data_IF_056759796508
#
_entry.id   IF_056759796508
#
_cell.length_a   1.000
_cell.length_b   1.000
_cell.length_c   1.000
_cell.angle_alpha   90.00
_cell.angle_beta   90.00
_cell.angle_gamma   90.00
#
_symmetry.space_group_name_H-M   'P 1'
#
loop_
_entity.id
_entity.type
_entity.pdbx_description
1 polymer ?
#
# COMPACT_ATOMS: atom_id res chain seq x y z
N UNK A 1 -47.55 -43.70 13.56
CA UNK A 1 -46.93 -42.71 14.13
C UNK A 1 -45.96 -41.19 13.06
N UNK A 2 -46.85 -41.01 11.80
CA UNK A 2 -46.71 -39.94 10.53
C UNK A 2 -47.15 -39.07 11.16
N UNK A 3 -47.93 -38.61 12.13
CA UNK A 3 -48.80 -37.99 12.15
C UNK A 3 -47.70 -36.31 13.52
N UNK A 4 -47.10 -36.94 13.96
CA UNK A 4 -46.14 -36.21 15.21
C UNK A 4 -45.01 -35.32 13.78
N UNK A 5 -44.72 -36.15 12.46
CA UNK A 5 -43.62 -35.59 12.13
C UNK A 5 -44.19 -33.96 11.14
N UNK A 6 -44.97 -34.14 10.13
CA UNK A 6 -45.89 -32.64 10.19
C UNK A 6 -45.85 -31.51 10.81
N UNK A 7 -45.85 -31.89 12.42
CA UNK A 7 -45.91 -30.41 13.34
C UNK A 7 -44.67 -29.79 13.62
N UNK A 8 -43.39 -30.51 12.80
CA UNK A 8 -42.38 -29.52 12.94
C UNK A 8 -42.26 -28.86 11.76
N UNK A 9 -42.84 -29.00 10.48
CA UNK A 9 -42.81 -27.78 9.67
C UNK A 9 -43.69 -26.58 9.52
N UNK A 10 -44.78 -26.22 10.56
CA UNK A 10 -45.26 -25.55 10.78
C UNK A 10 -45.22 -24.24 11.38
N UNK A 11 -43.59 -24.31 11.54
CA UNK A 11 -42.83 -22.93 12.27
C UNK A 11 -41.59 -22.22 11.60
N UNK A 12 -42.48 -22.31 10.00
CA UNK A 12 -41.39 -21.20 9.59
C UNK A 12 -41.73 -20.06 9.44
N UNK A 13 -41.39 -19.48 10.34
CA UNK A 13 -41.08 -17.63 10.65
C UNK A 13 -40.49 -17.36 9.31
N UNK A 14 -41.17 -16.95 8.41
CA UNK A 14 -40.23 -16.25 7.26
C UNK A 14 -39.91 -15.33 7.71
N UNK A 15 -38.74 -14.57 7.41
CA UNK A 15 -38.15 -13.31 7.26
C UNK A 15 -39.06 -12.36 6.58
N UNK A 16 -39.49 -10.89 7.12
CA UNK A 16 -40.52 -10.05 6.43
C UNK A 16 -39.41 -8.97 5.81
N UNK A 17 -40.10 -8.57 4.65
CA UNK A 17 -39.81 -7.27 3.51
C UNK A 17 -39.55 -6.31 5.22
N UNK A 18 -39.98 -5.79 5.37
CA UNK A 18 -40.35 -5.31 6.59
C UNK A 18 -38.70 -5.22 7.51
N UNK A 19 -38.41 -5.95 7.80
CA UNK A 19 -37.00 -6.90 8.28
C UNK A 19 -36.04 -6.24 8.01
N UNK A 20 -35.75 -7.36 6.82
CA UNK A 20 -34.51 -6.89 5.64
C UNK A 20 -34.87 -5.14 5.29
N UNK A 21 -35.97 -4.23 5.10
CA UNK A 21 -35.17 -2.87 4.45
C UNK A 21 -35.05 -1.97 5.95
N UNK A 22 -35.40 -2.47 7.64
CA UNK A 22 -34.97 -1.63 8.48
C UNK A 22 -33.39 -2.06 8.34
N UNK A 23 -32.90 -3.37 7.96
CA UNK A 23 -31.55 -3.80 7.86
C UNK A 23 -30.77 -3.05 7.10
N UNK A 24 -31.41 -3.07 5.80
CA UNK A 24 -30.29 -2.32 4.84
C UNK A 24 -30.37 -0.72 4.95
N UNK A 25 -31.30 0.15 5.70
CA UNK A 25 -31.42 1.02 6.21
C UNK A 25 -30.55 1.63 7.30
N UNK A 26 -30.33 0.97 8.20
CA UNK A 26 -28.73 0.96 9.32
C UNK A 26 -27.75 0.39 8.50
N UNK A 27 -27.38 -0.57 8.19
CA UNK A 27 -26.50 -1.09 7.10
C UNK A 27 -26.28 0.36 6.63
N UNK A 28 -27.06 1.04 5.71
CA UNK A 28 -26.91 2.67 4.85
C UNK A 28 -26.00 3.21 5.85
N UNK A 29 -26.59 3.63 6.84
CA UNK A 29 -26.39 4.90 7.77
C UNK A 29 -24.66 4.24 8.20
N UNK A 30 -24.47 3.42 8.38
CA UNK A 30 -23.07 2.51 9.20
C UNK A 30 -22.28 2.75 7.94
N UNK A 31 -22.37 2.50 6.63
CA UNK A 31 -21.74 2.64 5.61
C UNK A 31 -21.13 4.65 5.20
N UNK A 32 -22.37 5.09 5.31
CA UNK A 32 -22.02 6.41 5.08
C UNK A 32 -21.00 6.97 6.08
N UNK A 33 -20.80 6.64 7.26
CA UNK A 33 -19.89 7.16 8.41
C UNK A 33 -18.11 6.27 7.69
N UNK A 34 -18.02 5.13 7.82
CA UNK A 34 -17.81 4.34 7.74
C UNK A 34 -16.47 4.19 6.35
N UNK A 35 -17.38 4.72 5.26
CA UNK A 35 -16.43 4.55 3.57
C UNK A 35 -15.48 6.17 3.48
N UNK A 36 -15.61 7.39 4.09
CA UNK A 36 -14.93 7.98 3.98
C UNK A 36 -13.47 8.24 5.11
N UNK A 37 -13.92 7.38 6.53
CA UNK A 37 -13.20 7.23 6.94
C UNK A 37 -12.15 5.99 6.70
N UNK A 38 -12.96 5.32 6.15
CA UNK A 38 -11.93 3.74 5.28
C UNK A 38 -10.85 4.45 4.47
N UNK A 39 -11.80 4.88 3.51
CA UNK A 39 -10.89 5.71 2.23
C UNK A 39 -9.39 6.94 2.43
N UNK A 40 -9.67 7.53 3.98
CA UNK A 40 -9.42 8.47 4.56
C UNK A 40 -7.92 7.83 5.45
N UNK A 41 -8.31 6.69 6.06
CA UNK A 41 -7.30 5.54 6.34
C UNK A 41 -5.99 4.99 5.51
N UNK A 42 -6.81 4.64 4.27
CA UNK A 42 -5.87 3.68 3.29
C UNK A 42 -4.81 4.95 2.36
N UNK A 43 -5.10 6.19 2.91
CA UNK A 43 -4.59 7.66 1.75
C UNK A 43 -3.19 7.39 2.40
N UNK A 44 -3.51 7.25 4.19
CA UNK A 44 -2.48 7.92 4.93
C UNK A 44 -1.34 6.27 5.18
N UNK A 45 -2.18 5.25 5.04
CA UNK A 45 -1.71 4.11 5.19
C UNK A 45 -0.90 4.00 3.83
N UNK A 46 -1.19 4.13 2.62
CA UNK A 46 -0.62 3.99 1.62
C UNK A 46 0.79 5.31 1.12
N UNK A 47 0.31 6.80 2.15
CA UNK A 47 1.36 7.34 1.68
C UNK A 47 2.24 7.28 3.10
N UNK A 48 2.16 6.58 3.98
CA UNK A 48 3.54 6.11 4.68
C UNK A 48 4.68 4.75 4.52
N UNK A 49 3.35 4.02 3.22
CA UNK A 49 4.20 3.03 2.78
C UNK A 49 5.00 3.49 1.72
N UNK A 50 4.49 4.51 0.91
CA UNK A 50 5.19 4.92 -0.09
C UNK A 50 6.68 5.42 0.36
N UNK A 51 6.57 6.48 1.61
CA UNK A 51 7.49 6.88 1.93
C UNK A 51 8.78 6.03 2.70
N UNK A 52 8.45 5.14 3.00
CA UNK A 52 8.61 3.84 3.68
C UNK A 52 9.87 3.13 2.64
N UNK A 53 8.95 2.35 1.29
CA UNK A 53 10.00 2.34 0.58
C UNK A 53 10.82 2.99 -0.11
N UNK A 54 10.70 4.36 -0.40
CA UNK A 54 11.92 5.22 -0.79
C UNK A 54 12.95 4.99 0.99
N UNK A 55 12.49 5.19 1.84
CA UNK A 55 13.48 5.03 2.86
C UNK A 55 14.41 3.71 3.04
N UNK A 56 14.02 2.19 2.70
CA UNK A 56 14.09 1.11 2.30
C UNK A 56 15.05 0.99 1.20
N UNK A 57 15.45 1.58 0.32
CA UNK A 57 16.05 1.83 -0.68
C UNK A 57 17.34 2.30 -0.25
N UNK A 58 17.54 3.51 0.70
CA UNK A 58 18.41 3.94 1.05
C UNK A 58 20.08 3.29 1.24
N UNK A 59 19.66 2.35 2.22
CA UNK A 59 20.87 1.83 2.12
C UNK A 59 21.66 1.07 1.47
N UNK A 60 20.77 0.09 0.60
CA UNK A 60 21.02 -0.33 -0.94
C UNK A 60 21.60 0.53 -1.59
N UNK A 61 21.63 1.60 -1.60
CA UNK A 61 22.23 3.07 -2.96
C UNK A 61 23.32 3.28 -2.03
N UNK A 62 23.71 3.53 -0.71
CA UNK A 62 24.64 4.14 0.51
C UNK A 62 26.14 3.07 0.26
N UNK A 63 25.22 1.85 -0.03
CA UNK A 63 26.34 0.11 0.31
C UNK A 63 26.30 0.09 -1.03
N UNK A 64 25.58 0.37 -2.08
CA UNK A 64 26.33 0.60 -3.81
C UNK A 64 27.88 1.51 -3.79
N UNK A 65 27.10 2.59 -3.35
CA UNK A 65 27.97 3.89 -3.84
C UNK A 65 29.66 3.06 -3.06
N UNK A 66 29.48 2.54 -2.10
CA UNK A 66 30.96 2.17 -1.03
C UNK A 66 31.62 1.23 -2.11
N UNK A 67 30.58 0.29 -2.77
CA UNK A 67 31.47 -1.06 -3.51
C UNK A 67 32.08 -0.67 -4.58
N UNK A 68 31.21 0.75 -5.14
CA UNK A 68 31.70 1.03 -6.91
C UNK A 68 32.40 2.25 -6.71
N UNK A 69 34.01 2.22 -7.17
CA UNK A 69 34.38 3.36 -7.74
C UNK A 69 33.55 4.92 -8.57
N UNK A 70 32.96 4.22 -9.12
CA UNK A 70 31.75 5.52 -10.09
C UNK A 70 30.89 5.29 -9.27
N UNK A 71 31.02 5.44 -8.32
CA UNK A 71 29.73 5.79 -7.17
C UNK A 71 28.01 5.19 -7.55
N UNK A 72 27.23 6.11 -7.60
CA UNK A 72 25.87 5.71 -7.98
C UNK A 72 25.74 5.41 -9.30
N UNK A 73 26.48 5.40 -10.11
CA UNK A 73 26.64 5.00 -11.50
C UNK A 73 26.15 3.86 -11.93
N UNK A 74 25.28 3.71 -12.95
CA UNK A 74 24.49 1.99 -13.40
C UNK A 74 24.26 1.19 -12.50
N UNK A 75 23.50 2.21 -11.62
CA UNK A 75 22.93 1.10 -10.19
C UNK A 75 21.35 0.49 -10.82
N UNK A 76 20.93 -0.48 -10.31
CA UNK A 76 19.80 -0.80 -11.02
C UNK A 76 18.72 -1.32 -10.09
N UNK A 77 17.54 -1.41 -9.87
CA UNK A 77 16.90 -2.13 -8.61
C UNK A 77 17.16 -3.48 -8.70
N UNK A 78 17.38 -4.21 -10.10
CA UNK A 78 17.93 -5.88 -9.88
C UNK A 78 19.30 -5.77 -8.90
N UNK A 79 20.16 -4.72 -9.40
CA UNK A 79 21.62 -5.21 -8.79
C UNK A 79 21.34 -4.89 -6.99
N UNK A 80 20.41 -4.46 -6.77
CA UNK A 80 20.06 -3.58 -5.50
C UNK A 80 19.29 -4.59 -4.79
N UNK A 81 18.98 -5.43 -5.47
CA UNK A 81 17.71 -6.61 -4.79
C UNK A 81 18.71 -7.92 -5.09
N UNK A 82 19.53 -8.12 -5.78
CA UNK A 82 20.44 -9.35 -5.89
C UNK A 82 21.29 -8.95 -4.52
N UNK A 83 21.97 -8.26 -4.59
CA UNK A 83 23.35 -8.05 -4.39
C UNK A 83 23.06 -6.96 -3.05
N UNK A 84 22.65 -6.44 -2.46
CA UNK A 84 22.06 -5.73 -1.23
C UNK A 84 20.96 -6.55 -0.25
N UNK A 85 19.86 -6.02 -0.61
CA UNK A 85 18.61 -6.13 0.13
C UNK A 85 17.43 -6.59 -0.90
N UNK A 86 17.40 -7.71 -1.02
CA UNK A 86 15.93 -8.31 -2.08
C UNK A 86 14.42 -7.50 -1.73
N UNK A 87 14.40 -7.38 -0.45
CA UNK A 87 13.63 -6.97 0.48
C UNK A 87 12.82 -5.22 -0.24
N UNK A 88 13.68 -4.90 -1.00
CA UNK A 88 14.01 -3.58 -1.81
C UNK A 88 12.61 -3.68 -2.83
N UNK A 89 11.52 -3.18 -2.88
CA UNK A 89 10.06 -2.85 -3.70
C UNK A 89 9.75 -1.91 -4.10
N UNK A 90 9.09 -1.66 -5.35
CA UNK A 90 8.07 -0.88 -5.17
C UNK A 90 8.75 0.69 -5.83
N UNK A 91 9.96 1.07 -5.83
CA UNK A 91 10.87 1.96 -6.41
C UNK A 91 11.26 1.96 -7.99
N UNK A 92 11.92 3.01 -8.18
CA UNK A 92 12.46 3.18 -9.42
C UNK A 92 13.81 3.92 -9.08
N UNK A 93 15.00 4.18 -9.63
CA UNK A 93 15.63 4.70 -9.74
C UNK A 93 15.46 5.75 -10.98
N UNK A 94 15.59 6.73 -10.63
CA UNK A 94 14.97 7.73 -11.94
C UNK A 94 16.41 8.92 -12.69
N UNK A 95 17.51 8.76 -11.96
CA UNK A 95 18.66 9.25 -11.67
C UNK A 95 19.57 8.51 -10.65
N UNK A 96 20.80 8.19 -11.55
CA UNK A 96 21.73 8.11 -10.72
C UNK A 96 23.62 8.45 -11.60
N UNK A 97 24.22 8.92 -11.28
CA UNK A 97 25.14 9.36 -11.56
C UNK A 97 26.51 9.01 -9.67
N UNK A 98 27.84 9.79 -10.48
CA UNK A 98 28.88 9.42 -9.54
C UNK A 98 28.73 10.35 -7.86
N UNK A 99 27.87 11.21 -8.06
CA UNK A 99 27.56 11.85 -6.92
C UNK A 99 26.09 12.48 -6.25
N UNK A 100 25.52 11.69 -7.00
CA UNK A 100 24.27 11.60 -6.44
C UNK A 100 23.13 10.64 -7.46
N UNK A 101 21.54 10.78 -6.35
CA UNK A 101 20.91 9.48 -7.34
C UNK A 101 19.37 10.34 -6.91
N UNK A 102 18.51 9.84 -7.30
CA UNK A 102 16.98 9.68 -7.28
C UNK A 102 16.11 8.90 -7.75
N UNK A 103 15.72 8.62 -6.23
CA UNK A 103 14.86 7.23 -6.15
C UNK A 103 13.34 7.78 -6.13
N UNK A 104 12.50 6.86 -6.56
CA UNK A 104 10.95 7.53 -6.23
C UNK A 104 10.25 5.86 -6.14
N UNK A 105 8.96 6.04 -5.10
CA UNK A 105 8.62 4.57 -5.67
C UNK A 105 7.75 4.78 -6.76
N UNK A 106 6.81 3.54 -7.27
CA UNK A 106 6.52 2.75 -8.35
C UNK A 106 5.07 2.88 -8.13
N UNK A 107 4.04 3.16 -7.14
CA UNK A 107 3.19 2.75 -6.52
C UNK A 107 2.15 3.79 -7.31
N UNK A 108 0.88 3.04 -8.53
CA UNK A 108 0.51 3.82 -9.21
C UNK A 108 -0.82 4.46 -8.11
N UNK A 109 -1.28 4.01 -6.79
CA UNK A 109 -2.17 4.11 -6.49
C UNK A 109 -1.78 5.43 -5.03
N UNK A 110 -0.97 5.96 -5.11
CA UNK A 110 -0.55 6.73 -4.00
C UNK A 110 0.43 7.50 -4.36
N UNK A 111 0.53 8.88 -3.89
CA UNK A 111 1.09 10.28 -3.67
C UNK A 111 2.41 9.64 -3.99
N UNK A 112 3.39 10.12 -5.21
CA UNK A 112 4.48 9.89 -5.76
C UNK A 112 5.40 10.61 -3.92
N UNK A 113 6.85 9.91 -3.75
CA UNK A 113 7.54 10.41 -3.04
C UNK A 113 8.93 9.89 -4.06
N UNK A 114 9.95 11.08 -3.33
CA UNK A 114 11.33 10.67 -3.78
C UNK A 114 12.57 11.63 -2.57
N UNK A 115 13.19 10.74 -3.08
CA UNK A 115 14.67 11.22 -2.38
C UNK A 115 15.66 11.21 -3.31
N UNK A 116 16.68 12.53 -3.49
CA UNK A 116 17.47 13.19 -4.22
C UNK A 116 18.61 13.33 -3.39
N UNK A 117 20.09 12.04 -3.67
CA UNK A 117 21.09 11.91 -3.08
C UNK A 117 21.32 11.51 -1.61
N UNK A 118 22.30 11.69 -1.23
CA UNK A 118 22.23 10.94 0.03
C UNK A 118 21.90 11.97 1.22
N UNK A 119 22.53 12.96 1.29
CA UNK A 119 22.17 14.27 2.05
C UNK A 119 20.46 14.64 2.11
N UNK A 120 19.56 14.37 0.90
CA UNK A 120 18.89 15.05 0.86
C UNK A 120 17.21 14.53 1.49
N UNK A 121 16.42 15.24 1.61
CA UNK A 121 15.10 14.41 2.52
C UNK A 121 13.81 13.63 1.35
N UNK A 122 13.53 13.14 1.88
CA UNK A 122 12.08 12.74 1.04
C UNK A 122 10.75 13.42 1.03
N UNK A 123 10.48 13.86 0.05
CA UNK A 123 9.87 14.89 -0.54
C UNK A 123 8.59 14.07 -1.49
N UNK A 124 7.61 14.78 -1.34
CA UNK A 124 6.68 14.37 -1.99
C UNK A 124 6.85 14.73 -3.67
N UNK A 125 5.96 14.21 -4.23
CA UNK A 125 6.25 14.17 -6.11
C UNK A 125 7.52 13.23 -6.85
N UNK A 126 7.76 13.67 -8.08
CA UNK A 126 8.81 12.97 -8.76
C UNK A 126 9.90 13.77 -8.69
N UNK A 127 10.90 12.52 -8.84
CA UNK A 127 12.49 13.20 -9.52
C UNK A 127 12.08 13.76 -11.01
#
# INVERSE_FOLDING_TARGET
>A
MISKMRQRLSSDQGFTLIELLVVIIILGILLAIAIPSYLSFRTRANKSAAQANVRAAVPGMEAFNADHASGYTGVTLAKLQASYDAGIKNIKISVANNTSYCIVNTNPTTVQYHKTGPSGDINPGNC
#
